data_IF_567489412009
#
_entry.id   IF_567489412009
#
_cell.length_a   1.000
_cell.length_b   1.000
_cell.length_c   1.000
_cell.angle_alpha   90.00
_cell.angle_beta   90.00
_cell.angle_gamma   90.00
#
_symmetry.space_group_name_H-M   'P 1'
#
loop_
_entity.id
_entity.type
_entity.pdbx_description
1 polymer ?
#
# COMPACT_ATOMS: atom_id res chain seq x y z
N UNK A 1 -12.77 7.39 -1.19
CA UNK A 1 -12.09 7.48 -0.29
C UNK A 1 -10.78 8.51 -0.58
N UNK A 2 -10.28 7.87 -1.73
CA UNK A 2 -8.84 8.74 -2.07
C UNK A 2 -8.37 10.16 -1.78
N UNK A 3 -9.95 10.95 -2.62
CA UNK A 3 -10.31 11.94 -2.97
C UNK A 3 -10.91 12.82 -1.26
N UNK A 4 -10.73 12.01 -0.18
CA UNK A 4 -11.44 13.10 1.02
C UNK A 4 -10.94 13.39 2.24
N UNK A 5 -9.32 13.56 1.63
CA UNK A 5 -8.26 14.16 2.35
C UNK A 5 -8.21 14.00 4.27
N UNK A 6 -9.01 12.72 3.99
CA UNK A 6 -9.13 12.33 5.58
C UNK A 6 -10.14 12.94 6.21
N UNK A 7 -11.35 13.75 5.68
CA UNK A 7 -12.41 14.43 6.38
C UNK A 7 -13.30 13.23 6.41
N UNK A 8 -14.07 12.59 7.30
CA UNK A 8 -15.87 12.22 7.28
C UNK A 8 -16.51 12.73 6.57
N UNK A 9 -16.74 14.24 6.75
CA UNK A 9 -17.71 15.12 6.28
C UNK A 9 -17.82 15.09 4.63
N UNK A 10 -16.04 15.38 3.57
CA UNK A 10 -15.94 15.13 2.68
C UNK A 10 -16.60 13.85 1.97
N UNK A 11 -16.08 13.09 2.68
CA UNK A 11 -16.33 11.36 2.62
C UNK A 11 -17.71 11.10 2.11
N UNK A 12 -18.68 11.59 3.18
CA UNK A 12 -19.84 12.04 3.61
C UNK A 12 -20.57 12.78 1.98
N UNK A 13 -20.02 14.05 2.15
CA UNK A 13 -20.51 14.57 0.66
C UNK A 13 -20.60 14.16 -0.07
N UNK A 14 -19.17 13.56 -0.74
CA UNK A 14 -18.68 13.03 -1.65
C UNK A 14 -19.75 11.49 -2.39
N UNK A 15 -20.33 10.80 -1.01
CA UNK A 15 -21.64 10.13 -1.43
C UNK A 15 -22.49 10.14 -1.71
N UNK A 16 -22.63 11.35 -1.18
CA UNK A 16 -24.41 11.83 -1.37
C UNK A 16 -24.47 12.67 -2.92
N UNK A 17 -23.51 13.33 -3.24
CA UNK A 17 -22.70 13.85 -4.30
C UNK A 17 -23.55 12.47 -5.47
N UNK A 18 -23.25 11.75 -5.58
CA UNK A 18 -23.68 10.49 -6.02
C UNK A 18 -24.46 10.83 -6.79
N UNK A 19 -26.18 11.10 -5.89
CA UNK A 19 -27.38 11.21 -6.06
C UNK A 19 -27.03 12.49 -7.14
N UNK A 20 -26.93 13.48 -6.92
CA UNK A 20 -27.16 14.81 -7.62
C UNK A 20 -26.77 14.24 -9.11
N UNK A 21 -25.33 13.61 -9.34
CA UNK A 21 -24.28 12.85 -10.52
C UNK A 21 -25.85 12.31 -11.15
N UNK A 22 -26.57 11.21 -10.65
CA UNK A 22 -27.28 10.51 -11.30
C UNK A 22 -28.56 11.51 -11.51
N UNK A 23 -28.65 12.37 -11.10
CA UNK A 23 -29.95 13.68 -11.39
C UNK A 23 -29.43 14.26 -12.67
N UNK A 24 -28.07 14.47 -13.00
CA UNK A 24 -27.75 15.61 -13.88
C UNK A 24 -26.91 16.61 -13.49
N UNK A 25 -27.15 16.83 -12.26
CA UNK A 25 -26.82 17.89 -11.15
C UNK A 25 -25.32 18.10 -11.33
N UNK A 26 -24.56 18.57 -12.33
CA UNK A 26 -22.71 18.18 -11.87
C UNK A 26 -22.17 19.47 -11.15
N UNK A 27 -22.71 20.53 -10.60
CA UNK A 27 -22.26 21.08 -9.37
C UNK A 27 -20.75 20.63 -8.69
N UNK A 28 -20.82 19.75 -7.87
CA UNK A 28 -20.25 19.54 -7.14
C UNK A 28 -19.34 18.50 -7.27
N UNK A 29 -19.24 17.94 -8.90
CA UNK A 29 -18.94 16.72 -9.36
C UNK A 29 -17.56 17.35 -9.34
N UNK A 30 -15.89 16.94 -9.35
CA UNK A 30 -14.90 17.37 -9.33
C UNK A 30 -14.59 17.93 -11.40
N UNK A 31 -13.91 19.09 -11.06
CA UNK A 31 -13.61 19.41 -12.28
C UNK A 31 -12.86 19.22 -12.84
N UNK A 32 -12.21 18.45 -13.05
CA UNK A 32 -11.43 17.44 -14.13
C UNK A 32 -12.28 16.17 -14.41
N UNK A 33 -13.80 15.71 -14.31
CA UNK A 33 -14.53 14.57 -14.48
C UNK A 33 -14.71 15.06 -15.50
N UNK A 34 -15.30 14.08 -16.49
CA UNK A 34 -15.67 13.46 -18.19
C UNK A 34 -17.58 14.82 -18.03
N UNK A 35 -18.11 14.48 -16.73
CA UNK A 35 -19.06 15.12 -16.70
C UNK A 35 -19.42 16.72 -16.78
N UNK A 36 -17.91 17.19 -16.63
CA UNK A 36 -18.05 18.72 -16.73
C UNK A 36 -17.57 18.74 -18.47
N UNK A 37 -17.03 17.74 -19.21
CA UNK A 37 -16.69 18.14 -20.00
C UNK A 37 -18.25 18.79 -21.16
N UNK A 38 -17.77 19.51 -21.89
CA UNK A 38 -18.55 20.13 -23.04
C UNK A 38 -18.72 18.86 -24.04
N UNK A 39 -20.45 18.29 -24.27
CA UNK A 39 -20.97 17.15 -25.12
C UNK A 39 -20.67 15.87 -24.49
N UNK A 40 -20.53 15.33 -23.51
CA UNK A 40 -20.56 14.51 -22.87
C UNK A 40 -21.76 13.93 -22.60
N UNK A 41 -21.93 12.64 -23.07
CA UNK A 41 -23.09 12.05 -23.10
C UNK A 41 -23.41 11.02 -21.53
N UNK A 42 -24.37 11.21 -20.66
CA UNK A 42 -24.41 10.45 -19.51
C UNK A 42 -24.26 8.70 -19.89
N UNK A 43 -23.63 8.03 -19.60
CA UNK A 43 -23.37 6.26 -19.73
C UNK A 43 -24.78 6.08 -18.88
N UNK A 44 -25.51 6.49 -18.01
CA UNK A 44 -26.31 5.96 -17.25
C UNK A 44 -27.85 6.49 -17.30
N UNK A 45 -28.73 6.22 -17.36
CA UNK A 45 -30.19 6.80 -17.92
C UNK A 45 -30.67 7.70 -15.84
N UNK A 46 -30.52 8.92 -16.76
CA UNK A 46 -31.09 10.31 -15.36
C UNK A 46 -32.26 9.52 -14.47
N UNK A 47 -31.80 9.62 -13.18
CA UNK A 47 -32.89 10.21 -12.20
C UNK A 47 -33.58 11.05 -12.43
N UNK A 48 -35.16 11.33 -12.80
CA UNK A 48 -35.83 12.24 -12.72
C UNK A 48 -37.21 12.41 -11.93
N UNK A 49 -37.15 10.85 -11.08
CA UNK A 49 -38.35 10.80 -10.31
C UNK A 49 -37.74 10.80 -8.58
N UNK A 50 -38.54 11.97 -8.18
CA UNK A 50 -38.29 12.05 -6.82
C UNK A 50 -38.43 11.54 -5.78
N UNK A 51 -39.06 10.30 -6.24
CA UNK A 51 -39.12 9.00 -5.52
C UNK A 51 -37.76 8.13 -5.25
N UNK A 52 -37.59 8.10 -6.97
CA UNK A 52 -35.92 6.94 -6.87
C UNK A 52 -34.79 7.81 -6.18
N UNK A 53 -35.04 9.42 -6.52
CA UNK A 53 -33.83 10.26 -5.72
C UNK A 53 -34.13 10.24 -4.03
N UNK A 54 -34.75 10.01 -3.51
CA UNK A 54 -35.47 10.17 -2.25
C UNK A 54 -34.42 8.31 -1.52
N UNK A 55 -34.83 7.04 -2.48
CA UNK A 55 -34.92 6.09 -2.29
C UNK A 55 -33.23 5.73 -2.45
N UNK A 56 -32.64 6.57 -3.58
CA UNK A 56 -30.92 6.25 -3.53
C UNK A 56 -29.88 7.45 -2.43
N UNK A 57 -30.64 8.05 -2.12
CA UNK A 57 -30.48 8.98 -0.79
C UNK A 57 -30.45 8.07 0.41
N UNK A 58 -31.28 7.76 0.95
CA UNK A 58 -31.88 6.99 1.90
C UNK A 58 -30.77 5.75 2.28
N UNK A 59 -30.76 4.99 0.82
CA UNK A 59 -30.11 3.60 0.87
C UNK A 59 -28.52 4.30 1.30
N UNK A 60 -27.97 5.58 0.40
CA UNK A 60 -26.73 5.74 0.90
C UNK A 60 -26.52 5.94 2.26
N UNK A 61 -27.15 6.58 2.78
CA UNK A 61 -27.48 7.10 4.02
C UNK A 61 -27.63 5.67 5.06
N UNK A 62 -27.72 4.56 4.53
CA UNK A 62 -27.92 3.30 5.08
C UNK A 62 -26.69 2.43 4.94
N UNK A 63 -25.90 2.53 4.53
CA UNK A 63 -24.62 2.19 4.27
C UNK A 63 -23.39 2.35 5.13
N UNK A 64 -22.77 1.22 5.55
CA UNK A 64 -21.88 0.80 6.94
C UNK A 64 -20.71 2.27 6.97
N UNK A 65 -20.49 2.55 5.07
CA UNK A 65 -19.37 3.33 5.02
C UNK A 65 -19.91 4.77 5.06
N UNK A 66 -20.94 5.16 5.25
CA UNK A 66 -21.86 6.42 5.08
C UNK A 66 -21.85 6.67 6.65
N UNK A 67 -22.26 5.93 7.81
CA UNK A 67 -22.60 5.90 9.25
C UNK A 67 -20.98 5.89 9.71
N UNK A 68 -20.02 5.03 9.48
CA UNK A 68 -19.05 5.14 9.93
C UNK A 68 -17.84 5.81 9.48
N UNK A 69 -18.17 6.58 8.68
CA UNK A 69 -17.04 7.43 7.53
C UNK A 69 -16.05 7.53 8.45
N UNK A 70 -15.59 8.30 9.81
CA UNK A 70 -14.57 8.11 10.46
C UNK A 70 -13.25 7.02 10.29
N UNK A 71 -14.12 5.74 10.50
CA UNK A 71 -12.90 4.70 10.83
C UNK A 71 -12.87 4.07 8.97
N UNK A 72 -13.43 4.80 8.44
CA UNK A 72 -12.80 4.12 6.97
C UNK A 72 -12.07 5.52 6.36
N UNK A 73 -11.61 6.45 6.78
CA UNK A 73 -10.54 7.72 6.60
C UNK A 73 -9.72 7.19 7.03
N UNK A 74 -10.20 6.32 7.77
CA UNK A 74 -8.43 5.86 8.98
C UNK A 74 -7.60 4.71 7.62
N UNK A 75 -8.30 3.70 7.06
CA UNK A 75 -8.10 2.59 6.28
C UNK A 75 -7.58 3.29 4.55
N UNK A 76 -7.40 4.86 4.73
CA UNK A 76 -7.70 5.36 3.33
C UNK A 76 -6.14 4.64 2.46
N UNK A 77 -4.59 4.83 3.39
CA UNK A 77 -3.65 4.49 3.46
C UNK A 77 -2.89 3.25 3.85
N UNK A 78 -3.63 2.55 3.90
CA UNK A 78 -3.33 0.80 4.11
C UNK A 78 -2.06 0.43 3.41
N UNK A 79 -1.87 0.79 2.36
CA UNK A 79 -0.74 0.59 1.78
C UNK A 79 0.59 0.17 1.72
N UNK A 80 0.83 1.15 2.99
CA UNK A 80 1.93 0.68 3.73
C UNK A 80 2.36 -0.43 3.88
N UNK A 81 1.28 -0.42 5.14
CA UNK A 81 0.43 -1.09 6.63
C UNK A 81 0.53 -2.87 5.72
N UNK A 82 -0.01 -2.88 4.40
CA UNK A 82 -0.47 -4.00 3.94
C UNK A 82 0.86 -4.48 3.30
N UNK A 83 1.94 -3.75 2.46
CA UNK A 83 2.99 -4.15 1.60
C UNK A 83 3.99 -4.35 2.87
N UNK A 84 4.05 -3.85 4.03
CA UNK A 84 5.02 -4.47 4.90
C UNK A 84 4.38 -5.83 6.02
N UNK A 85 2.93 -5.52 6.05
CA UNK A 85 2.90 -7.33 6.40
C UNK A 85 3.09 -7.99 5.48
N UNK A 86 3.02 -7.72 3.74
CA UNK A 86 3.33 -8.79 2.95
C UNK A 86 4.95 -9.56 2.93
N UNK A 87 5.66 -8.44 3.33
CA UNK A 87 7.11 -8.80 3.20
C UNK A 87 7.61 -9.57 4.84
N UNK A 88 6.25 -8.74 5.90
CA UNK A 88 6.69 -9.73 6.43
C UNK A 88 6.48 -11.38 6.68
N UNK A 89 5.74 -11.42 5.61
CA UNK A 89 5.10 -13.11 5.59
C UNK A 89 6.28 -13.78 4.78
N UNK A 90 7.00 -12.95 3.77
CA UNK A 90 8.29 -13.81 2.89
C UNK A 90 8.93 -14.10 4.39
N UNK A 91 9.82 -13.71 5.50
CA UNK A 91 10.37 -14.17 6.39
C UNK A 91 9.49 -15.03 7.50
N UNK A 92 8.46 -14.50 7.97
CA UNK A 92 7.99 -15.35 8.99
C UNK A 92 6.97 -15.61 8.19
N UNK A 93 6.56 -17.36 7.91
CA UNK A 93 5.52 -17.88 7.77
C UNK A 93 5.03 -17.89 8.95
N UNK A 94 3.33 -17.61 8.66
CA UNK A 94 2.26 -17.45 9.72
C UNK A 94 2.05 -19.37 10.96
N UNK A 95 2.87 -19.88 9.07
CA UNK A 95 2.47 -21.47 9.50
C UNK A 95 3.67 -22.50 10.45
N UNK A 96 4.64 -21.20 10.85
CA UNK A 96 5.64 -21.81 11.35
C UNK A 96 5.77 -21.21 12.36
N UNK A 97 5.92 -22.10 13.59
CA UNK A 97 6.27 -21.69 15.22
C UNK A 97 7.94 -21.25 14.94
N UNK A 98 8.35 -19.57 15.20
CA UNK A 98 9.41 -19.83 15.47
C UNK A 98 9.69 -19.54 16.58
N UNK A 99 10.83 -20.10 17.67
CA UNK A 99 11.76 -19.04 18.22
C UNK A 99 11.75 -17.86 18.52
N UNK A 100 11.90 -17.29 19.55
CA UNK A 100 12.11 -15.60 19.98
C UNK A 100 13.08 -15.24 19.02
N UNK A 101 14.42 -15.64 19.45
CA UNK A 101 15.54 -15.48 18.49
C UNK A 101 15.60 -15.17 17.40
N UNK A 102 15.16 -16.86 16.30
CA UNK A 102 14.94 -16.65 15.23
C UNK A 102 13.30 -15.70 14.36
N UNK A 103 12.66 -15.41 15.28
CA UNK A 103 11.67 -14.34 15.22
C UNK A 103 12.24 -13.18 14.98
N UNK A 104 12.76 -12.73 15.91
CA UNK A 104 13.52 -11.51 16.29
C UNK A 104 14.45 -11.35 14.96
N UNK A 105 15.43 -12.09 14.20
CA UNK A 105 16.32 -12.40 13.62
C UNK A 105 15.31 -12.14 12.07
N UNK A 106 14.28 -12.83 11.53
CA UNK A 106 13.52 -12.70 10.23
C UNK A 106 13.06 -11.43 10.39
N UNK A 107 12.53 -10.77 11.69
CA UNK A 107 11.76 -9.61 11.61
C UNK A 107 12.73 -8.48 11.44
N UNK A 108 13.58 -8.10 11.83
CA UNK A 108 14.94 -7.50 11.45
C UNK A 108 15.00 -7.68 9.90
N UNK A 109 14.83 -8.80 9.09
CA UNK A 109 15.25 -9.08 7.30
C UNK A 109 14.34 -8.75 7.07
N UNK A 110 13.03 -9.24 7.61
CA UNK A 110 12.07 -8.01 6.87
C UNK A 110 11.88 -6.24 6.76
N UNK A 111 12.06 -5.79 8.21
CA UNK A 111 11.97 -4.73 8.08
C UNK A 111 13.21 -4.30 6.83
N UNK A 112 14.39 -4.49 6.74
CA UNK A 112 15.49 -3.92 5.90
C UNK A 112 14.82 -4.49 4.29
N UNK A 113 14.57 -5.62 4.57
CA UNK A 113 14.01 -5.72 2.65
C UNK A 113 12.69 -4.58 2.57
N UNK A 114 12.09 -4.80 3.36
CA UNK A 114 10.87 -3.60 3.37
C UNK A 114 11.57 -1.90 3.24
N UNK A 115 12.18 -1.52 4.02
CA UNK A 115 12.69 -0.69 4.03
C UNK A 115 13.64 -0.32 2.65
N UNK A 116 14.31 -0.67 1.81
CA UNK A 116 14.87 -1.06 0.58
C UNK A 116 14.33 -0.85 -0.67
N UNK A 117 12.90 -1.27 -0.27
CA UNK A 117 12.02 -1.85 -1.76
C UNK A 117 10.30 -0.81 -0.94
N UNK A 118 10.19 0.16 -0.43
CA UNK A 118 9.14 0.17 -0.10
C UNK A 118 9.00 1.45 -0.83
N UNK A 119 8.25 2.19 -1.56
CA UNK A 119 7.69 3.26 -2.80
C UNK A 119 8.46 3.07 -4.10
N UNK A 120 8.77 2.08 -4.13
CA UNK A 120 10.34 1.47 -5.48
C UNK A 120 9.61 2.12 -6.69
N UNK A 121 10.21 2.86 -7.34
CA UNK A 121 9.71 3.85 -9.07
C UNK A 121 9.38 2.20 -10.26
N UNK A 122 8.72 2.48 -10.80
CA UNK A 122 8.20 2.15 -12.16
C UNK A 122 8.75 2.83 -13.17
N UNK A 123 9.54 1.65 -14.24
CA UNK A 123 10.04 1.88 -15.03
C UNK A 123 9.18 2.31 -16.45
N UNK A 124 8.25 2.11 -16.55
CA UNK A 124 6.86 2.10 -17.32
C UNK A 124 5.62 1.27 -17.08
N UNK A 125 4.59 1.89 -17.54
CA UNK A 125 2.99 1.47 -17.49
C UNK A 125 3.12 1.18 -18.81
N UNK A 126 2.40 -0.24 -18.84
CA UNK A 126 2.08 -1.10 -20.30
C UNK A 126 0.27 -1.23 -19.69
N UNK A 127 -0.39 -0.10 -20.96
CA UNK A 127 -1.48 -0.56 -21.10
C UNK A 127 -2.75 -1.50 -21.85
N UNK A 128 -3.66 -2.49 -21.13
CA UNK A 128 -3.99 -3.08 -21.72
C UNK A 128 -5.36 -2.67 -22.45
N UNK A 129 -5.17 -2.46 -23.59
CA UNK A 129 -6.67 -2.22 -24.21
C UNK A 129 -7.56 -3.29 -24.91
N UNK A 130 -8.78 -3.10 -24.05
CA UNK A 130 -9.87 -3.91 -24.38
C UNK A 130 -10.72 -3.60 -25.74
N UNK A 131 -10.32 -4.24 -26.51
CA UNK A 131 -11.28 -4.06 -27.87
C UNK A 131 -13.02 -4.00 -27.44
N UNK A 132 -13.38 -4.35 -26.87
CA UNK A 132 -15.04 -4.43 -26.23
C UNK A 132 -15.21 -3.63 -25.44
N UNK A 133 -14.34 -2.33 -24.52
CA UNK A 133 -14.35 -1.61 -23.87
C UNK A 133 -12.88 -1.34 -23.73
N UNK A 134 -12.67 -0.18 -24.77
CA UNK A 134 -11.91 0.78 -25.25
C UNK A 134 -11.71 2.37 -24.22
N UNK A 135 -12.87 2.51 -23.85
CA UNK A 135 -12.75 3.62 -22.53
C UNK A 135 -11.87 2.92 -21.00
N UNK A 136 -11.66 1.53 -20.59
CA UNK A 136 -11.21 0.57 -20.00
C UNK A 136 -9.84 0.53 -20.02
N UNK A 137 -8.94 1.71 -19.77
CA UNK A 137 -7.85 1.94 -20.13
C UNK A 137 -7.07 1.65 -18.33
N UNK A 138 -6.74 0.38 -18.37
CA UNK A 138 -6.09 -0.35 -17.21
C UNK A 138 -4.52 -1.04 -17.35
N UNK A 139 -3.79 -0.12 -16.94
CA UNK A 139 -2.67 -0.21 -17.02
C UNK A 139 -1.97 -0.71 -15.57
N UNK A 140 -0.56 -1.90 -15.95
CA UNK A 140 0.17 -2.27 -14.62
C UNK A 140 1.22 -1.34 -14.92
N UNK A 141 2.29 -1.04 -13.55
CA UNK A 141 3.33 -0.50 -13.28
C UNK A 141 4.33 -1.88 -13.45
N UNK A 142 5.25 -1.43 -14.29
CA UNK A 142 6.88 -2.19 -14.18
C UNK A 142 8.14 -1.44 -13.18
N UNK A 143 8.08 -2.32 -12.57
CA UNK A 143 8.74 -1.67 -11.29
C UNK A 143 10.22 -2.16 -11.18
N UNK A 144 10.67 -0.88 -11.28
CA UNK A 144 12.74 -1.73 -11.17
C UNK A 144 13.06 -2.66 -10.38
N UNK A 145 14.04 -3.34 -11.05
CA UNK A 145 14.35 -4.82 -9.99
C UNK A 145 14.91 -4.43 -8.85
N UNK A 146 14.52 -5.36 -7.78
CA UNK A 146 14.97 -5.44 -6.38
C UNK A 146 15.91 -5.23 -6.28
N UNK A 147 16.66 -4.60 -5.84
CA UNK A 147 18.32 -4.72 -5.01
C UNK A 147 18.57 -5.17 -3.01
N UNK A 148 19.74 -6.15 -3.40
CA UNK A 148 19.79 -6.59 -1.86
C UNK A 148 20.94 -6.25 -1.42
N UNK A 149 20.44 -4.43 -1.21
CA UNK A 149 22.22 -3.80 -0.55
C UNK A 149 22.44 -4.22 0.92
N UNK A 150 21.36 -4.04 1.50
CA UNK A 150 20.95 -4.98 3.15
C UNK A 150 22.41 -6.04 2.86
N UNK A 151 21.95 -7.15 2.51
CA UNK A 151 22.51 -8.53 2.50
C UNK A 151 23.99 -8.73 2.23
N UNK A 152 24.69 -7.56 1.23
CA UNK A 152 25.81 -7.46 1.00
C UNK A 152 26.60 -6.65 2.26
N UNK A 153 26.03 -6.06 2.55
CA UNK A 153 26.72 -5.09 4.07
C UNK A 153 26.20 -6.23 5.07
N UNK A 154 25.39 -6.81 5.35
CA UNK A 154 25.71 -8.15 6.44
C UNK A 154 26.36 -9.45 6.36
N UNK A 155 26.99 -9.51 4.99
CA UNK A 155 27.61 -10.40 4.53
C UNK A 155 29.03 -9.93 5.18
N UNK A 156 29.58 -8.44 4.71
CA UNK A 156 30.60 -7.46 4.99
C UNK A 156 30.92 -7.96 6.65
N UNK A 157 29.69 -7.08 7.19
CA UNK A 157 30.09 -7.28 8.85
C UNK A 157 30.72 -8.78 9.52
N UNK A 158 29.61 -9.60 8.78
CA UNK A 158 29.68 -10.93 9.42
C UNK A 158 31.50 -11.40 9.05
N UNK A 159 31.92 -11.18 7.81
CA UNK A 159 33.59 -11.15 7.62
C UNK A 159 34.14 -10.61 8.40
N UNK A 160 34.12 -9.53 8.64
CA UNK A 160 34.82 -8.33 9.66
C UNK A 160 34.65 -9.18 11.25
N UNK A 161 33.55 -9.33 11.28
CA UNK A 161 33.79 -9.43 13.11
C UNK A 161 34.28 -11.46 13.23
N UNK A 162 34.57 -12.13 12.27
CA UNK A 162 35.25 -13.37 12.58
C UNK A 162 36.46 -12.87 12.57
N UNK A 163 37.23 -11.86 11.07
CA UNK A 163 38.10 -11.57 11.31
C UNK A 163 38.69 -11.17 12.39
N UNK A 164 38.41 -10.54 13.47
CA UNK A 164 38.47 -10.00 14.60
C UNK A 164 38.53 -10.79 15.27
N UNK A 165 37.55 -11.82 15.76
CA UNK A 165 37.75 -13.04 16.49
C UNK A 165 39.14 -13.86 15.88
N UNK A 166 39.25 -14.30 15.11
CA UNK A 166 40.69 -14.71 14.73
C UNK A 166 42.08 -14.34 15.64
N UNK A 167 41.91 -12.51 15.31
CA UNK A 167 43.15 -12.04 16.21
C UNK A 167 43.41 -11.73 17.89
N UNK A 168 42.11 -11.64 18.12
CA UNK A 168 41.71 -11.57 19.27
C UNK A 168 42.34 -13.59 20.00
N UNK A 169 41.94 -14.72 19.41
CA UNK A 169 42.64 -16.06 20.00
C UNK A 169 43.97 -16.34 19.57
N UNK A 170 44.52 -14.88 18.79
CA UNK A 170 45.61 -15.59 18.81
C UNK A 170 46.84 -14.60 19.34
N UNK A 171 46.40 -13.91 20.51
CA UNK A 171 46.81 -13.17 21.29
C UNK A 171 47.10 -13.62 22.71
N UNK A 172 45.74 -14.84 23.08
CA UNK A 172 45.90 -15.23 24.20
C UNK A 172 46.67 -16.75 24.53
N UNK A 173 46.93 -17.10 23.05
CA UNK A 173 48.07 -18.39 23.30
C UNK A 173 49.51 -18.24 23.65
N UNK A 174 49.78 -16.87 23.84
CA UNK A 174 51.74 -17.18 24.10
C UNK A 174 52.05 -16.33 25.09
N UNK A 175 51.93 -17.28 26.25
CA UNK A 175 52.86 -17.35 27.16
C UNK A 175 53.22 -18.32 27.69
N UNK A 176 54.29 -19.67 27.54
CA UNK A 176 54.44 -20.63 28.03
C UNK A 176 55.33 -19.79 29.39
N UNK A 177 55.30 -20.23 30.39
CA UNK A 177 56.40 -20.46 31.55
C UNK A 177 57.02 -20.92 31.64
N UNK A 178 58.16 -21.02 31.21
CA UNK A 178 59.34 -21.57 31.57
C UNK A 178 59.76 -20.65 33.01
N UNK A 179 59.52 -22.20 33.79
CA UNK A 179 59.96 -21.70 35.26
C UNK A 179 60.79 -23.19 35.63
N UNK A 180 62.61 -22.85 35.55
CA UNK A 180 63.31 -23.33 36.50
C UNK A 180 63.45 -24.44 37.27
#
# INVERSE_FOLDING_TARGET
MATCDGSATKLRTTLLNCVDHFCGRHSNCVEDSPCKTAGHVPSTLLIQDPVAENLLSSFLRSTTVFKNAGDYIQAKDTYHVESFNNTMLIYIDKRVHYMDRSYSLRQGLAVLDWNEHVGRQYTSTYFVEDACHPDRQGGKKKYTKKKFSFTEKIRRLVLEAAALKESSQATDESIPENGS
#
